data_IF_854985736788
#
_entry.id   IF_854985736788
#
_cell.length_a   1.000
_cell.length_b   1.000
_cell.length_c   1.000
_cell.angle_alpha   90.00
_cell.angle_beta   90.00
_cell.angle_gamma   90.00
#
_symmetry.space_group_name_H-M   'P 1'
#
loop_
_entity.id
_entity.type
_entity.pdbx_description
1 polymer ?
#
# COMPACT_ATOMS: atom_id res chain seq x y z
N UNK A 1 -9.42 14.30 -0.05
CA UNK A 1 -8.93 15.08 0.64
C UNK A 1 -8.06 16.38 -0.24
N UNK A 2 -6.93 16.17 -0.56
CA UNK A 2 -6.04 17.62 -0.77
C UNK A 2 -6.45 17.77 -2.52
N UNK A 3 -7.45 16.86 -3.46
CA UNK A 3 -8.04 17.74 -4.27
C UNK A 3 -9.38 18.52 -4.10
N UNK A 4 -10.10 18.32 -3.43
CA UNK A 4 -11.18 19.14 -3.07
C UNK A 4 -11.02 19.92 -2.35
N UNK A 5 -9.37 20.36 -1.43
CA UNK A 5 -9.31 21.97 -0.59
C UNK A 5 -8.56 22.50 -2.07
N UNK A 6 -8.20 21.95 -3.08
CA UNK A 6 -7.43 22.70 -3.99
C UNK A 6 -8.70 23.14 -5.47
N UNK A 7 -9.48 22.04 -4.90
CA UNK A 7 -10.84 22.61 -6.27
C UNK A 7 -11.26 23.99 -5.39
N UNK A 8 -11.46 23.78 -4.06
CA UNK A 8 -12.12 24.53 -2.90
C UNK A 8 -11.66 25.63 -2.76
N UNK A 9 -10.54 26.14 -3.81
CA UNK A 9 -9.04 27.33 -3.36
C UNK A 9 -8.82 27.22 -1.98
N UNK A 10 -8.81 26.20 -1.26
CA UNK A 10 -8.35 26.30 0.04
C UNK A 10 -6.62 25.76 0.62
N UNK A 11 -6.46 26.49 1.74
CA UNK A 11 -5.04 25.84 1.64
C UNK A 11 -4.77 23.93 2.29
N UNK A 12 -3.48 23.28 1.80
CA UNK A 12 -3.73 21.91 2.00
C UNK A 12 -2.79 21.71 3.05
N UNK A 13 -3.27 21.08 4.08
CA UNK A 13 -2.03 20.93 5.60
C UNK A 13 -0.90 20.31 4.75
N UNK A 14 0.59 20.34 6.08
CA UNK A 14 1.41 19.59 5.37
C UNK A 14 1.61 17.88 5.74
N UNK A 15 0.19 17.66 7.12
CA UNK A 15 0.22 16.38 7.12
C UNK A 15 -0.60 15.54 6.15
N UNK A 16 -1.40 15.68 4.96
CA UNK A 16 -1.62 15.43 4.09
C UNK A 16 -0.68 14.66 3.56
N UNK A 17 -0.72 13.29 3.33
CA UNK A 17 0.18 12.33 2.10
C UNK A 17 -0.81 12.63 0.37
N UNK A 18 -1.50 12.60 0.46
CA UNK A 18 -2.44 12.68 -0.73
C UNK A 18 -1.72 13.35 -2.14
N UNK A 19 -1.74 13.41 -3.00
CA UNK A 19 -2.10 14.46 -4.18
C UNK A 19 -2.88 14.98 -4.58
N UNK A 20 -2.84 16.79 -5.02
CA UNK A 20 -3.81 17.39 -5.42
C UNK A 20 -4.66 17.07 -7.12
N UNK A 21 -5.34 16.40 -7.30
CA UNK A 21 -5.34 16.06 -8.98
C UNK A 21 -5.97 17.33 -9.19
N UNK A 22 -6.25 18.55 -9.19
CA UNK A 22 -7.17 19.57 -9.68
C UNK A 22 -6.58 20.09 -11.05
N UNK A 23 -5.31 20.45 -10.88
CA UNK A 23 -4.58 20.62 -12.26
C UNK A 23 -4.52 19.76 -13.26
N UNK A 24 -5.03 18.70 -12.86
CA UNK A 24 -4.81 17.34 -14.22
C UNK A 24 -6.32 17.20 -14.02
N UNK A 25 -7.52 17.26 -13.37
CA UNK A 25 -8.96 17.35 -13.62
C UNK A 25 -9.79 19.06 -14.35
N UNK A 26 -8.64 19.49 -14.68
CA UNK A 26 -8.48 21.04 -15.15
C UNK A 26 -7.76 21.38 -16.59
N UNK A 27 -7.00 20.13 -17.16
CA UNK A 27 -6.02 20.15 -17.88
C UNK A 27 -5.22 20.92 -17.95
N UNK A 28 -4.88 21.63 -16.71
CA UNK A 28 -3.18 22.39 -16.55
C UNK A 28 -2.18 21.87 -16.26
N UNK A 29 -1.94 20.38 -15.83
CA UNK A 29 -0.90 19.94 -15.23
C UNK A 29 -1.19 18.52 -15.71
N UNK A 30 -0.27 17.67 -16.10
CA UNK A 30 0.05 16.10 -15.76
C UNK A 30 0.93 15.83 -14.55
N UNK A 31 -0.07 14.69 -13.86
CA UNK A 31 0.83 14.18 -12.43
C UNK A 31 1.25 12.82 -12.86
N UNK A 32 2.62 13.00 -13.08
CA UNK A 32 2.98 11.38 -12.55
C UNK A 32 2.91 10.39 -11.32
N UNK A 33 2.11 9.43 -11.57
CA UNK A 33 1.53 8.80 -10.31
C UNK A 33 2.35 7.59 -10.41
N UNK A 34 3.02 7.32 -10.10
CA UNK A 34 4.02 6.19 -10.21
C UNK A 34 3.78 4.90 -9.54
N UNK A 35 2.82 4.86 -8.38
CA UNK A 35 2.63 3.96 -7.68
C UNK A 35 1.35 4.31 -6.82
N UNK A 36 0.44 3.65 -6.51
CA UNK A 36 -0.08 3.97 -5.53
C UNK A 36 -0.27 2.67 -4.35
N UNK A 37 0.06 2.97 -3.08
CA UNK A 37 -0.09 2.52 -1.64
C UNK A 37 -1.05 1.43 -1.52
N UNK A 38 -1.23 0.22 -1.23
CA UNK A 38 -2.10 -0.66 -0.53
C UNK A 38 -1.44 -0.97 0.49
N UNK A 39 -2.01 -1.18 1.62
CA UNK A 39 -1.68 -1.05 3.13
C UNK A 39 -2.71 -1.81 4.44
N UNK A 40 -2.52 -2.80 5.03
CA UNK A 40 -3.15 -3.46 6.19
C UNK A 40 -2.28 -3.55 6.78
N UNK A 41 -2.28 -2.33 7.98
CA UNK A 41 -1.71 -2.50 9.39
C UNK A 41 -1.74 -3.49 10.30
N UNK A 42 -3.26 -3.32 10.32
CA UNK A 42 -3.39 -5.05 11.03
C UNK A 42 -4.77 -5.41 10.69
N UNK A 43 -5.07 -6.64 10.13
CA UNK A 43 -6.12 -7.72 10.19
C UNK A 43 -7.25 -7.63 11.14
N UNK A 44 -8.55 -7.12 10.50
CA UNK A 44 -9.94 -7.54 11.93
C UNK A 44 -10.97 -8.70 11.15
N UNK A 45 -11.41 -8.16 12.52
CA UNK A 45 -12.83 -9.08 12.28
C UNK A 45 -12.37 -10.45 11.10
N UNK A 46 -12.99 -10.74 10.02
CA UNK A 46 -13.19 -11.88 9.25
C UNK A 46 -12.21 -12.51 8.70
N UNK A 47 -11.00 -11.75 8.74
CA UNK A 47 -9.34 -11.70 8.19
C UNK A 47 -8.46 -11.73 8.75
N UNK A 48 -9.20 -12.46 10.33
CA UNK A 48 -8.14 -12.26 11.33
C UNK A 48 -6.69 -12.88 11.18
N UNK A 49 -6.20 -13.25 11.96
CA UNK A 49 -4.76 -13.46 11.85
C UNK A 49 -4.78 -15.31 11.91
N UNK A 50 -5.97 -15.92 12.32
CA UNK A 50 -6.08 -17.02 12.74
C UNK A 50 -6.70 -17.77 11.26
N UNK A 51 -7.65 -17.31 10.27
CA UNK A 51 -8.07 -17.25 9.39
C UNK A 51 -6.83 -17.03 8.24
N UNK A 52 -5.88 -16.38 8.44
CA UNK A 52 -4.47 -16.49 7.22
C UNK A 52 -4.50 -14.57 7.18
N UNK A 53 -5.08 -14.03 8.27
CA UNK A 53 -4.94 -12.58 8.46
C UNK A 53 -3.65 -12.25 8.39
N UNK A 54 -2.86 -10.82 7.84
CA UNK A 54 -1.70 -10.55 7.97
C UNK A 54 -1.79 -9.06 7.99
N UNK A 55 -0.72 -8.77 8.25
CA UNK A 55 -0.16 -7.12 8.20
C UNK A 55 0.16 -7.32 6.81
N UNK A 56 -0.09 -6.24 5.81
CA UNK A 56 1.12 -6.45 4.65
C UNK A 56 1.43 -4.68 3.96
N UNK A 57 1.97 -4.87 3.28
CA UNK A 57 2.15 -3.56 2.47
C UNK A 57 2.49 -3.85 0.93
N UNK A 58 1.89 -3.14 -0.44
CA UNK A 58 1.68 -3.30 -1.44
C UNK A 58 2.07 -2.44 -2.06
N UNK A 59 2.18 -2.39 -3.65
CA UNK A 59 2.07 -1.32 -4.82
C UNK A 59 1.39 -1.96 -5.87
N UNK A 60 0.71 -0.74 -6.23
CA UNK A 60 -0.40 -1.07 -7.70
C UNK A 60 0.23 0.06 -8.43
N UNK A 61 1.09 -0.15 -9.34
CA UNK A 61 1.19 0.88 -11.00
C UNK A 61 0.32 0.45 -12.00
N UNK A 62 0.42 0.81 -13.51
CA UNK A 62 -0.63 0.91 -14.23
C UNK A 62 -0.22 -1.02 -14.37
N UNK A 63 0.99 -1.24 -14.96
CA UNK A 63 1.15 -2.75 -14.91
C UNK A 63 1.39 -3.91 -14.64
N UNK A 64 1.36 -3.40 -13.22
CA UNK A 64 1.96 -4.64 -11.76
C UNK A 64 1.14 -3.87 -10.49
N UNK A 65 0.70 -4.93 -9.70
CA UNK A 65 0.42 -5.18 -8.73
C UNK A 65 1.37 -6.26 -7.20
N UNK A 66 2.76 -5.97 -6.66
CA UNK A 66 3.14 -6.20 -5.48
C UNK A 66 2.82 -5.91 -4.48
N UNK A 67 2.66 -7.60 -3.48
CA UNK A 67 2.35 -7.42 -2.00
C UNK A 67 3.29 -7.70 -1.25
N UNK A 68 3.68 -7.16 -0.18
CA UNK A 68 4.84 -8.16 0.72
C UNK A 68 4.46 -8.24 2.47
N UNK A 69 4.43 -9.55 2.86
CA UNK A 69 3.71 -9.40 4.29
C UNK A 69 5.34 -9.83 5.21
N UNK A 70 5.50 -9.63 6.13
CA UNK A 70 6.38 -9.35 7.31
C UNK A 70 7.71 -10.70 7.49
N UNK A 71 7.03 -11.82 6.59
CA UNK A 71 7.73 -12.83 5.88
C UNK A 71 8.43 -12.55 4.28
N UNK A 72 8.06 -11.45 4.31
CA UNK A 72 8.53 -11.37 2.20
C UNK A 72 7.81 -11.03 1.47
N UNK A 73 7.92 -10.99 0.04
CA UNK A 73 7.30 -11.06 -1.20
C UNK A 73 5.99 -12.05 -0.79
N UNK A 74 4.77 -11.50 -1.16
CA UNK A 74 3.69 -12.73 -1.17
C UNK A 74 3.20 -12.82 -2.61
N UNK A 75 2.73 -11.72 -3.17
CA UNK A 75 1.88 -11.78 -4.61
C UNK A 75 2.61 -10.82 -5.07
N UNK A 76 3.04 -10.82 -6.64
CA UNK A 76 3.26 -10.65 -7.99
C UNK A 76 2.31 -10.52 -8.64
N UNK A 77 1.70 -9.62 -9.29
CA UNK A 77 1.12 -9.68 -10.92
C UNK A 77 1.14 -8.96 -11.69
N UNK A 78 0.99 -9.39 -12.84
CA UNK A 78 0.78 -8.83 -14.27
C UNK A 78 -0.53 -8.54 -14.96
N UNK A 79 -0.85 -7.02 -14.48
CA UNK A 79 -2.31 -6.13 -14.33
C UNK A 79 -2.74 -6.43 -15.98
N UNK A 80 -1.37 -5.97 -17.05
CA UNK A 80 -1.98 -6.38 -18.23
C UNK A 80 -2.34 -7.49 -18.83
N UNK A 81 -1.48 -8.57 -18.65
CA UNK A 81 -1.93 -9.99 -19.05
C UNK A 81 -2.67 -10.87 -18.16
N UNK A 82 -2.96 -10.27 -17.23
CA UNK A 82 -4.14 -11.15 -16.01
C UNK A 82 -4.44 -9.89 -15.20
N UNK A 83 -5.75 -9.23 -15.76
CA UNK A 83 -6.29 -8.18 -15.15
C UNK A 83 -7.36 -8.73 -14.00
N UNK A 84 -7.46 -9.86 -13.82
CA UNK A 84 -8.26 -10.51 -12.43
C UNK A 84 -7.15 -10.66 -11.47
N UNK A 85 -5.60 -11.01 -11.46
CA UNK A 85 -4.74 -10.98 -10.55
C UNK A 85 -4.77 -13.00 -10.26
N UNK A 86 -5.20 -13.38 -11.08
CA UNK A 86 -5.30 -15.04 -10.60
C UNK A 86 -4.10 -15.63 -11.34
N UNK A 87 -2.62 -15.85 -11.78
CA UNK A 87 -1.70 -16.05 -11.31
C UNK A 87 -0.51 -15.17 -10.90
N UNK A 88 -0.07 -15.76 -9.04
CA UNK A 88 1.01 -14.99 -8.53
C UNK A 88 2.35 -15.77 -9.40
N UNK A 89 3.25 -15.14 -9.48
CA UNK A 89 4.33 -14.33 -10.23
C UNK A 89 5.60 -14.46 -9.46
N UNK A 90 5.22 -14.33 -8.14
CA UNK A 90 6.41 -14.12 -7.59
C UNK A 90 7.54 -15.38 -7.21
N UNK A 91 8.74 -14.67 -6.96
CA UNK A 91 9.72 -15.30 -7.15
C UNK A 91 9.46 -15.78 -8.89
N UNK A 92 9.14 -15.66 -9.55
CA UNK A 92 9.77 -16.10 -11.14
C UNK A 92 10.76 -15.25 -11.35
N UNK A 93 11.36 -16.47 -12.01
CA UNK A 93 13.17 -15.19 -12.73
C UNK A 93 12.70 -14.35 -13.78
N UNK A 94 11.80 -14.67 -14.43
CA UNK A 94 11.13 -13.97 -15.87
C UNK A 94 10.95 -12.20 -15.04
N UNK A 95 10.37 -12.57 -14.20
CA UNK A 95 9.84 -11.27 -13.26
C UNK A 95 10.95 -10.82 -12.18
N UNK A 96 12.46 -11.16 -11.84
CA UNK A 96 12.74 -10.81 -10.78
C UNK A 96 13.58 -9.18 -10.54
N UNK A 97 13.51 -8.85 -11.71
CA UNK A 97 13.92 -7.30 -11.96
C UNK A 97 12.48 -6.24 -11.69
N UNK A 98 11.77 -6.68 -12.36
CA UNK A 98 10.07 -6.37 -11.85
C UNK A 98 10.06 -6.33 -10.14
N UNK A 99 10.11 -7.52 -9.55
CA UNK A 99 9.86 -7.60 -8.51
C UNK A 99 10.79 -6.88 -7.37
N UNK A 100 11.76 -6.46 -7.80
CA UNK A 100 12.97 -5.65 -7.59
C UNK A 100 12.75 -4.73 -7.69
N UNK A 101 12.30 -3.61 -8.58
CA UNK A 101 11.72 -2.06 -8.92
C UNK A 101 10.43 -1.86 -8.00
N UNK A 102 9.81 -3.15 -7.92
CA UNK A 102 8.41 -2.46 -7.40
C UNK A 102 8.97 -2.92 -5.71
N UNK A 103 9.58 -3.55 -5.32
CA UNK A 103 10.17 -3.44 -3.63
C UNK A 103 11.06 -2.14 -3.27
N UNK A 104 11.71 -1.55 -4.09
CA UNK A 104 12.29 0.13 -4.36
C UNK A 104 11.33 0.55 -4.08
N UNK A 105 10.17 0.51 -5.13
CA UNK A 105 9.29 1.76 -5.42
C UNK A 105 8.25 1.77 -4.04
N UNK A 106 7.73 0.58 -3.35
CA UNK A 106 7.54 0.42 -2.18
C UNK A 106 7.90 0.92 -1.19
N UNK A 107 9.58 0.69 -0.71
CA UNK A 107 10.12 0.93 0.33
C UNK A 107 10.20 2.79 0.09
N UNK A 108 10.18 3.30 -0.93
CA UNK A 108 10.27 4.64 -1.33
C UNK A 108 9.32 5.44 -0.56
N UNK A 109 7.94 4.42 -1.04
CA UNK A 109 6.92 5.02 -0.12
C UNK A 109 6.30 5.29 0.99
N UNK A 110 6.81 4.10 1.73
CA UNK A 110 7.22 3.90 3.27
C UNK A 110 7.58 5.03 4.16
N UNK A 111 8.93 4.96 3.44
CA UNK A 111 9.89 6.33 4.14
C UNK A 111 9.46 7.24 3.94
N UNK A 112 8.83 7.67 2.67
CA UNK A 112 8.16 8.86 2.79
C UNK A 112 6.69 8.97 3.49
N UNK A 113 6.28 7.98 3.99
CA UNK A 113 5.17 8.35 5.06
C UNK A 113 5.28 7.76 6.27
N UNK A 114 6.97 7.89 6.63
CA UNK A 114 7.23 7.25 8.00
C UNK A 114 6.97 5.93 8.48
N UNK A 115 6.22 4.84 7.83
CA UNK A 115 5.88 3.41 7.84
C UNK A 115 7.23 2.53 8.19
N UNK A 116 7.21 2.40 9.31
CA UNK A 116 7.99 1.05 9.67
C UNK A 116 7.41 -0.49 8.97
N UNK A 117 6.90 -0.52 8.84
CA UNK A 117 6.31 -1.61 8.56
C UNK A 117 6.78 -3.14 9.78
N UNK A 118 6.01 -2.48 10.79
CA UNK A 118 5.56 -3.23 12.07
C UNK A 118 5.00 -4.19 11.67
N UNK A 119 4.93 -5.02 13.26
CA UNK A 119 3.76 -6.20 13.57
C UNK A 119 2.82 -5.52 13.99
N UNK A 120 1.89 -5.77 13.54
CA UNK A 120 0.18 -5.08 14.07
C UNK A 120 0.07 -4.80 15.53
N UNK A 121 1.12 -5.54 16.52
CA UNK A 121 0.68 -5.27 18.00
C UNK A 121 1.29 -3.55 18.49
N UNK A 122 2.49 -3.50 17.71
CA UNK A 122 3.23 -1.95 17.95
C UNK A 122 3.02 -0.76 17.21
N UNK A 123 1.30 -0.84 16.23
CA UNK A 123 0.85 0.31 15.89
C UNK A 123 -0.35 0.62 16.69
N UNK A 124 -0.95 -0.82 17.36
CA UNK A 124 -1.97 -0.73 18.45
C UNK A 124 -1.68 -0.29 19.72
N UNK A 125 -0.49 -0.61 20.12
CA UNK A 125 0.41 0.27 21.46
C UNK A 125 0.73 1.74 20.90
N UNK A 126 1.10 1.82 19.89
CA UNK A 126 1.12 3.69 19.15
C UNK A 126 -0.37 3.80 19.26
N UNK A 127 -1.39 3.44 18.90
CA UNK A 127 -2.56 4.41 18.68
C UNK A 127 -2.95 4.03 19.82
N UNK A 128 -2.53 3.10 21.02
CA UNK A 128 -3.41 3.28 22.47
C UNK A 128 -4.99 2.50 22.13
N UNK A 129 -5.00 1.38 20.69
CA UNK A 129 -6.12 0.81 20.60
C UNK A 129 -6.10 -0.36 21.62
N UNK A 130 -7.27 -0.34 22.01
CA UNK A 130 -7.84 -1.82 23.42
C UNK A 130 -8.36 -2.74 22.40
N UNK A 131 -7.82 -4.17 22.35
CA UNK A 131 -8.23 -5.36 21.65
C UNK A 131 -8.55 -6.23 22.71
N UNK A 132 -9.06 -7.42 22.67
CA UNK A 132 -9.58 -8.73 22.88
C UNK A 132 -8.25 -9.71 23.11
N UNK A 133 -7.39 -9.39 22.58
CA UNK A 133 -5.45 -10.10 22.49
C UNK A 133 -6.20 -11.38 21.73
N UNK A 134 -7.69 -11.29 20.97
CA UNK A 134 -7.97 -12.94 20.29
C UNK A 134 -7.40 -12.42 18.64
N UNK A 135 -7.28 -11.19 18.32
CA UNK A 135 -6.68 -10.82 17.45
C UNK A 135 -5.45 -10.44 17.47
N UNK A 136 -4.76 -10.99 18.26
CA UNK A 136 -3.36 -11.09 18.02
C UNK A 136 -2.72 -12.77 17.65
N UNK A 137 -1.42 -12.58 17.41
CA UNK A 137 -0.87 -14.86 17.14
C UNK A 137 -0.47 -14.69 18.74
N UNK A 138 -1.55 -15.70 19.12
CA UNK A 138 -1.08 -16.70 20.01
C UNK A 138 -1.59 -18.63 19.85
#
# INVERSE_FOLDING_TARGET
MPTLLGMSNLPIPESVEGLNYTGQLLGTQELNVDAALITCPVPFHQWKYKNGGREYRGVRTEKYTYVKDLNGPWLLYDNLNDPYQMNNVVGNEAFKNIQADLEVKLKAILDKQGDQFLPGEEYMKKWNYHWDSNDSIK
#
